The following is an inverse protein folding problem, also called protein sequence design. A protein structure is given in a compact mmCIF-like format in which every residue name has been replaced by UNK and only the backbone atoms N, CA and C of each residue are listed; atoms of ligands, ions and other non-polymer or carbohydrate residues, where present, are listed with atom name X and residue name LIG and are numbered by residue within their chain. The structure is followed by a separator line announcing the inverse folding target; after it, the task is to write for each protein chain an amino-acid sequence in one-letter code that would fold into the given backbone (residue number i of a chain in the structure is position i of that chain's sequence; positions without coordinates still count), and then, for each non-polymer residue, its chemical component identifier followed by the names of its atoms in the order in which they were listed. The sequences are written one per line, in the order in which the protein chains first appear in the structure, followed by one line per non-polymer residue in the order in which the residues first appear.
data_IF_572663244266
#
_entry.id   IF_572663244266
#
_cell.length_a   1.000
_cell.length_b   1.000
_cell.length_c   1.000
_cell.angle_alpha   90.00
_cell.angle_beta   90.00
_cell.angle_gamma   90.00
#
_symmetry.space_group_name_H-M   'P 1'
#
loop_
_entity.id
_entity.type
_entity.pdbx_description
1 polymer ?
#
# COMPACT_ATOMS: atom_id res chain seq x y z
N UNK A 1 -43.70 4.74 10.77
CA UNK A 1 -44.91 3.84 10.49
C UNK A 1 -44.40 2.91 10.60
N UNK A 2 -45.56 1.84 10.99
CA UNK A 2 -45.36 0.13 11.83
C UNK A 2 -44.74 -0.60 10.74
N UNK A 3 -44.41 -0.31 8.84
CA UNK A 3 -43.65 -0.84 8.19
C UNK A 3 -42.48 -0.40 7.80
N UNK A 4 -41.79 0.79 8.23
CA UNK A 4 -40.72 1.16 8.51
C UNK A 4 -39.93 1.27 9.62
N UNK A 5 -38.36 0.74 9.54
CA UNK A 5 -37.44 0.46 10.18
C UNK A 5 -36.25 1.54 10.18
N UNK A 6 -35.89 2.42 10.78
CA UNK A 6 -34.46 3.22 10.34
C UNK A 6 -33.43 3.16 11.14
N UNK A 7 -32.53 2.90 11.17
CA UNK A 7 -31.14 2.99 12.13
C UNK A 7 -30.15 3.56 11.85
N UNK A 8 -29.91 4.64 12.17
CA UNK A 8 -28.51 5.78 12.04
C UNK A 8 -27.47 5.32 12.84
N UNK A 9 -26.18 4.91 12.55
CA UNK A 9 -25.09 4.62 12.97
C UNK A 9 -24.08 5.72 12.77
N UNK A 10 -23.22 6.44 13.72
CA UNK A 10 -22.62 7.58 13.22
C UNK A 10 -21.43 6.99 14.86
N UNK A 11 -19.64 7.33 14.06
CA UNK A 11 -18.76 7.09 15.27
C UNK A 11 -17.32 7.94 14.46
N UNK A 12 -17.17 8.50 15.37
CA UNK A 12 -15.54 9.72 15.34
C UNK A 12 -14.82 8.84 16.48
N UNK A 13 -13.80 8.30 15.69
CA UNK A 13 -12.32 7.67 16.49
C UNK A 13 -11.28 9.10 15.48
N UNK A 14 -10.59 9.65 16.75
CA UNK A 14 -9.32 10.33 17.06
C UNK A 14 -7.99 9.77 17.74
N UNK A 15 -7.43 9.46 17.14
CA UNK A 15 -5.88 8.75 17.42
C UNK A 15 -5.08 9.92 17.69
N UNK A 16 -3.92 9.84 18.54
CA UNK A 16 -2.49 10.51 18.02
C UNK A 16 -1.87 9.63 19.30
N UNK A 17 -0.49 9.19 18.36
CA UNK A 17 0.23 8.28 19.59
C UNK A 17 1.78 8.53 18.97
N UNK A 18 2.44 8.40 19.51
CA UNK A 18 4.27 8.83 19.72
C UNK A 18 4.38 6.85 20.16
N UNK A 19 5.87 7.12 19.53
CA UNK A 19 6.61 6.20 19.99
C UNK A 19 7.57 5.70 19.42
N UNK A 20 8.15 4.49 19.43
CA UNK A 20 8.86 3.55 18.92
C UNK A 20 8.52 1.82 18.49
N UNK A 21 7.73 1.79 17.35
CA UNK A 21 7.02 0.77 17.41
C UNK A 21 7.92 -0.60 16.75
N UNK A 22 9.03 0.15 16.22
CA UNK A 22 9.95 -1.23 15.65
C UNK A 22 11.36 -1.16 16.49
N UNK A 23 12.31 -2.02 16.52
CA UNK A 23 13.40 -2.25 16.37
C UNK A 23 14.38 -3.10 15.01
N UNK A 24 15.38 -3.00 14.95
CA UNK A 24 16.42 -3.74 13.53
C UNK A 24 16.45 -4.99 13.97
N UNK A 25 16.53 -6.03 12.90
CA UNK A 25 16.27 -7.13 13.13
C UNK A 25 17.44 -7.95 12.71
N UNK A 26 18.36 -6.94 11.92
CA UNK A 26 19.43 -7.00 10.79
C UNK A 26 19.13 -7.30 9.48
N UNK A 27 20.10 -7.04 8.57
CA UNK A 27 20.14 -7.43 7.07
C UNK A 27 19.86 -8.81 6.53
N UNK A 28 19.31 -8.73 5.37
CA UNK A 28 19.30 -9.84 4.33
C UNK A 28 20.66 -10.48 4.05
N UNK A 29 21.41 -10.01 4.10
CA UNK A 29 22.65 -10.33 4.40
C UNK A 29 23.47 -9.94 4.81
N UNK A 30 23.74 -11.05 6.09
CA UNK A 30 24.60 -10.88 6.92
C UNK A 30 26.46 -10.11 7.38
N UNK A 31 26.88 -10.92 5.53
CA UNK A 31 28.18 -10.86 5.78
C UNK A 31 28.24 -9.48 5.07
N UNK A 32 27.44 -8.32 4.79
CA UNK A 32 27.94 -6.94 4.33
C UNK A 32 27.75 -5.88 5.55
N UNK A 33 27.52 -6.68 6.65
CA UNK A 33 26.67 -5.65 7.37
C UNK A 33 28.01 -5.21 8.70
N UNK A 34 28.39 -4.04 8.89
CA UNK A 34 29.23 -3.67 9.78
C UNK A 34 28.65 -3.90 11.44
N UNK A 35 29.66 -4.43 11.93
CA UNK A 35 29.68 -4.48 13.42
C UNK A 35 28.88 -3.56 14.07
N UNK A 36 28.72 -2.07 13.47
CA UNK A 36 28.01 -1.04 14.18
C UNK A 36 26.39 -1.24 13.79
N UNK A 37 25.82 -2.00 12.71
CA UNK A 37 24.98 -1.96 12.32
C UNK A 37 24.44 -3.41 13.17
N UNK A 38 25.48 -4.56 13.44
CA UNK A 38 25.15 -5.76 14.03
C UNK A 38 24.86 -5.51 15.73
N UNK A 39 25.06 -3.92 16.34
CA UNK A 39 25.05 -3.96 17.78
C UNK A 39 23.94 -3.20 18.01
N UNK A 40 22.80 -2.96 16.53
CA UNK A 40 21.65 -2.30 16.60
C UNK A 40 20.52 -3.38 16.79
N UNK A 41 21.27 -4.66 16.40
CA UNK A 41 19.63 -5.59 16.20
C UNK A 41 18.95 -5.91 17.70
N UNK A 42 18.06 -5.95 17.40
CA UNK A 42 16.97 -6.94 18.64
C UNK A 42 16.74 -5.42 20.05
N UNK A 43 17.82 -3.95 19.58
CA UNK A 43 17.39 -3.07 20.45
C UNK A 43 16.24 -2.04 19.86
N UNK A 44 15.61 -1.21 20.69
CA UNK A 44 14.95 0.25 19.94
C UNK A 44 16.18 1.26 20.04
N UNK A 45 16.81 1.63 18.89
CA UNK A 45 17.57 2.46 18.95
C UNK A 45 17.29 3.63 17.84
N UNK A 46 16.52 4.08 17.84
CA UNK A 46 15.75 4.97 17.01
C UNK A 46 16.31 6.84 17.24
N UNK A 47 16.53 7.45 16.11
CA UNK A 47 17.32 8.47 16.37
C UNK A 47 15.91 10.02 16.09
N UNK A 48 15.09 9.26 15.60
CA UNK A 48 14.04 10.13 15.62
C UNK A 48 12.44 9.53 15.91
N UNK A 49 11.52 10.01 16.94
CA UNK A 49 10.40 9.51 17.22
C UNK A 49 9.48 9.70 16.23
N UNK A 50 8.88 7.63 16.28
CA UNK A 50 7.94 7.85 15.15
C UNK A 50 6.65 8.40 15.88
N UNK A 51 5.89 8.60 14.64
CA UNK A 51 4.05 8.69 14.81
C UNK A 51 3.00 8.56 14.46
N UNK A 52 1.85 8.44 15.10
CA UNK A 52 1.06 8.01 14.25
C UNK A 52 -0.39 8.80 14.37
N UNK A 53 -1.35 9.67 13.37
CA UNK A 53 -2.00 10.30 13.80
C UNK A 53 -3.30 10.17 13.11
N UNK A 54 -4.60 9.61 13.37
CA UNK A 54 -6.18 9.27 12.84
C UNK A 54 -7.14 10.19 13.05
N UNK A 55 -8.10 10.44 12.51
CA UNK A 55 -9.41 10.93 12.02
C UNK A 55 -10.04 9.84 11.62
N UNK A 56 -11.20 9.15 12.00
CA UNK A 56 -12.15 8.25 11.49
C UNK A 56 -13.09 8.12 11.29
N UNK A 57 -14.25 8.74 10.81
CA UNK A 57 -15.54 8.90 10.71
C UNK A 57 -16.33 7.48 9.87
N UNK A 58 -17.07 6.72 11.22
CA UNK A 58 -17.85 5.73 9.87
C UNK A 58 -19.31 6.12 10.50
N UNK A 59 -20.20 6.31 9.36
CA UNK A 59 -21.53 6.64 9.21
C UNK A 59 -22.46 5.55 8.47
N UNK A 60 -23.33 4.81 9.16
CA UNK A 60 -23.71 3.73 8.43
C UNK A 60 -25.70 4.32 8.72
N UNK A 61 -26.34 3.82 7.44
CA UNK A 61 -27.97 4.16 7.49
C UNK A 61 -28.61 2.84 7.39
N UNK A 62 -28.81 2.17 7.81
CA UNK A 62 -30.27 1.09 7.67
C UNK A 62 -31.21 1.42 7.67
N UNK A 63 -32.01 1.23 6.33
CA UNK A 63 -33.51 1.65 6.40
C UNK A 63 -33.84 0.02 5.82
N UNK A 64 -35.32 -0.31 6.60
CA UNK A 64 -36.00 -1.35 6.02
C UNK A 64 -37.43 -1.03 6.28
N UNK A 65 -38.06 -1.94 5.18
CA UNK A 65 -39.42 -1.79 4.49
C UNK A 65 -40.28 -3.26 4.56
N UNK A 66 -40.95 -3.08 5.38
CA UNK A 66 -41.69 -4.84 5.89
C UNK A 66 -42.94 -4.92 4.83
N UNK A 67 -43.10 -5.32 4.13
CA UNK A 67 -44.29 -5.41 3.14
C UNK A 67 -45.00 -6.45 3.35
N UNK A 68 -45.88 -6.67 2.81
CA UNK A 68 -46.64 -7.89 3.17
C UNK A 68 -46.02 -8.96 2.73
N UNK A 69 -45.45 -9.21 1.46
CA UNK A 69 -44.99 -10.63 0.89
C UNK A 69 -43.63 -10.62 1.05
N UNK A 70 -42.75 -9.51 1.12
CA UNK A 70 -40.98 -9.26 0.85
C UNK A 70 -40.78 -8.25 2.07
N UNK A 71 -39.38 -8.26 2.49
CA UNK A 71 -38.91 -7.47 3.30
C UNK A 71 -37.76 -6.75 2.18
N UNK A 72 -37.73 -5.20 2.02
CA UNK A 72 -37.09 -4.46 1.27
C UNK A 72 -36.03 -3.92 2.54
N UNK A 73 -34.43 -3.74 2.46
CA UNK A 73 -33.21 -3.32 3.11
C UNK A 73 -32.19 -2.51 2.24
N UNK A 74 -32.51 -1.14 2.73
CA UNK A 74 -31.53 -0.62 2.14
C UNK A 74 -30.01 -0.43 3.14
N UNK A 75 -28.84 -0.44 2.79
CA UNK A 75 -28.01 -0.15 3.69
C UNK A 75 -26.52 0.73 3.19
N UNK A 76 -26.40 2.19 3.48
CA UNK A 76 -26.12 3.04 3.07
C UNK A 76 -24.81 2.61 4.15
N UNK A 77 -23.61 2.65 3.47
CA UNK A 77 -21.94 2.87 4.30
C UNK A 77 -21.42 4.10 4.34
N UNK A 78 -20.79 4.98 4.95
CA UNK A 78 -19.94 5.90 4.37
C UNK A 78 -18.35 6.35 5.56
N UNK A 79 -17.89 5.97 5.07
CA UNK A 79 -16.25 6.51 5.76
C UNK A 79 -15.54 7.21 5.03
N UNK A 80 -15.19 8.28 6.13
CA UNK A 80 -13.65 9.18 6.23
C UNK A 80 -12.33 9.03 6.69
N UNK A 81 -11.77 8.10 6.48
CA UNK A 81 -10.38 8.25 6.96
C UNK A 81 -8.82 9.25 6.50
N UNK A 82 -8.83 10.02 7.73
CA UNK A 82 -7.52 10.75 7.68
C UNK A 82 -6.42 10.51 8.54
N UNK A 83 -5.26 10.07 7.18
CA UNK A 83 -4.17 9.48 8.55
C UNK A 83 -2.62 9.73 8.33
N UNK A 84 -1.71 9.85 8.76
CA UNK A 84 -0.27 10.66 8.98
C UNK A 84 0.33 9.42 10.23
N UNK A 85 1.38 8.85 9.15
CA UNK A 85 2.14 7.98 10.01
C UNK A 85 3.67 8.58 9.50
N UNK A 86 4.34 8.33 10.94
CA UNK A 86 5.93 9.37 10.17
C UNK A 86 6.73 8.52 11.24
N UNK A 87 7.83 7.32 10.20
CA UNK A 87 8.46 6.07 10.93
C UNK A 87 9.84 6.28 10.51
N UNK A 88 10.83 6.41 11.53
CA UNK A 88 12.53 6.61 11.16
C UNK A 88 12.55 4.59 10.78
N UNK A 89 12.37 4.60 10.01
CA UNK A 89 12.57 3.23 8.86
C UNK A 89 13.78 2.78 8.93
N UNK A 90 14.83 3.13 9.20
CA UNK A 90 16.21 1.97 9.55
C UNK A 90 16.53 1.61 10.39
N UNK A 91 15.17 1.92 11.86
CA UNK A 91 15.44 1.23 13.24
C UNK A 91 16.27 1.42 13.52
N UNK A 92 17.10 2.79 13.60
CA UNK A 92 19.02 2.28 14.52
C UNK A 92 19.20 3.85 14.82
N UNK A 93 20.61 3.79 15.22
CA UNK A 93 20.08 5.18 15.86
C UNK A 93 21.16 6.20 14.88
N UNK A 94 21.39 5.68 13.46
CA UNK A 94 21.66 6.78 12.48
C UNK A 94 20.77 7.40 12.06
N UNK A 95 21.34 8.47 11.69
CA UNK A 95 20.23 9.18 10.73
C UNK A 95 20.01 8.88 9.05
N UNK A 96 19.48 7.53 9.00
CA UNK A 96 20.07 6.94 7.02
C UNK A 96 18.39 7.19 6.27
N UNK A 97 17.34 7.14 6.61
CA UNK A 97 16.29 7.68 6.04
C UNK A 97 14.50 7.38 6.52
N UNK A 98 14.10 8.41 6.60
CA UNK A 98 12.66 8.02 7.18
C UNK A 98 11.51 8.14 6.48
N UNK A 99 10.60 7.34 6.50
CA UNK A 99 9.17 7.40 5.90
C UNK A 99 7.78 8.13 6.16
N UNK A 100 7.53 8.96 5.48
CA UNK A 100 5.84 9.46 5.63
C UNK A 100 4.78 8.99 5.26
N UNK A 101 4.44 8.79 5.77
CA UNK A 101 2.53 8.17 5.03
C UNK A 101 1.63 9.34 5.15
N UNK A 102 0.75 9.85 4.60
CA UNK A 102 -0.43 10.47 4.71
C UNK A 102 -1.54 9.79 3.84
N UNK A 103 -2.55 9.37 3.93
CA UNK A 103 -3.73 8.74 3.44
C UNK A 103 -5.03 9.41 3.56
N UNK A 104 -5.73 9.73 2.52
CA UNK A 104 -7.47 10.04 2.60
C UNK A 104 -8.27 9.42 1.54
N UNK A 105 -9.24 8.88 2.45
CA UNK A 105 -9.69 7.88 1.77
C UNK A 105 -10.82 8.12 2.19
N UNK A 106 -12.28 8.25 1.10
CA UNK A 106 -13.39 7.98 1.65
C UNK A 106 -14.21 6.71 1.10
N UNK A 107 -15.41 6.51 1.39
CA UNK A 107 -15.62 5.31 0.79
C UNK A 107 -17.25 5.34 1.01
N UNK A 108 -17.56 4.78 -0.06
CA UNK A 108 -19.14 5.07 -0.17
C UNK A 108 -19.65 3.24 -0.13
N UNK A 109 -20.70 2.74 0.64
CA UNK A 109 -21.19 1.52 0.15
C UNK A 109 -22.81 1.34 0.40
N UNK A 110 -23.40 0.61 -0.76
CA UNK A 110 -24.68 0.77 -0.65
C UNK A 110 -25.16 -0.70 -1.22
N UNK A 111 -26.13 -1.52 -0.18
CA UNK A 111 -26.70 -2.94 -0.58
C UNK A 111 -27.87 -2.54 -0.47
N UNK A 112 -29.08 -3.12 -1.16
CA UNK A 112 -29.63 -2.73 -1.38
C UNK A 112 -30.68 -4.18 -1.61
N UNK A 113 -31.21 -5.17 -0.73
CA UNK A 113 -32.05 -5.97 -0.90
C UNK A 113 -32.93 -6.29 -0.38
N UNK A 114 -33.83 -7.37 -1.43
CA UNK A 114 -35.59 -7.27 -1.24
C UNK A 114 -35.35 -8.84 -0.87
N UNK A 115 -36.30 -10.00 0.60
CA UNK A 115 -35.96 -10.83 0.09
C UNK A 115 -37.79 -11.18 0.39
N UNK A 116 -38.04 -12.38 0.15
CA UNK A 116 -39.01 -12.96 0.56
C UNK A 116 -39.72 -13.05 1.71
N UNK A 117 -40.78 -13.05 2.27
CA UNK A 117 -41.54 -13.25 3.78
C UNK A 117 -42.13 -14.51 3.93
N UNK A 118 -42.39 -15.10 5.04
CA UNK A 118 -43.11 -16.10 5.11
C UNK A 118 -42.64 -17.92 5.21
N UNK A 119 -42.81 -18.69 5.80
CA UNK A 119 -42.43 -20.05 5.30
C UNK A 119 -43.12 -21.05 4.11
N UNK A 120 -42.99 -20.27 3.46
CA UNK A 120 -43.35 -21.06 1.99
C UNK A 120 -42.58 -21.79 1.59
N UNK A 121 -42.65 -22.72 0.51
CA UNK A 121 -41.82 -23.63 0.06
C UNK A 121 -40.81 -23.00 -1.01
N UNK A 122 -40.98 -22.09 -1.52
CA UNK A 122 -40.49 -20.90 -2.42
C UNK A 122 -39.37 -19.77 -1.67
N UNK A 123 -38.08 -19.47 -1.50
CA UNK A 123 -37.60 -18.53 -0.56
C UNK A 123 -36.98 -18.17 -1.50
N UNK A 124 -36.57 -16.59 -1.24
CA UNK A 124 -35.53 -15.91 -2.97
C UNK A 124 -35.17 -14.61 -1.45
N UNK A 125 -33.97 -14.21 -2.24
CA UNK A 125 -33.54 -12.88 -1.82
C UNK A 125 -32.71 -12.53 -3.22
N UNK A 126 -32.89 -11.23 -3.58
CA UNK A 126 -32.22 -10.30 -4.54
C UNK A 126 -32.01 -8.97 -4.18
N UNK A 127 -30.75 -8.94 -5.08
CA UNK A 127 -30.08 -7.07 -4.51
C UNK A 127 -28.79 -6.85 -5.45
N UNK A 128 -28.94 -5.53 -5.06
CA UNK A 128 -27.76 -4.80 -5.73
C UNK A 128 -26.35 -4.65 -4.66
N UNK A 129 -25.76 -4.47 -5.12
CA UNK A 129 -24.23 -3.97 -4.28
C UNK A 129 -23.42 -2.60 -5.39
N UNK A 130 -22.89 -2.12 -4.20
CA UNK A 130 -22.36 -0.44 -5.12
C UNK A 130 -21.29 -0.34 -4.36
N UNK A 131 -19.97 0.24 -4.12
CA UNK A 131 -18.84 0.34 -3.60
C UNK A 131 -18.08 1.45 -4.14
N UNK A 132 -17.52 2.26 -3.83
CA UNK A 132 -16.67 3.43 -4.09
C UNK A 132 -16.03 3.62 -3.18
N UNK A 133 -14.70 3.83 -3.59
CA UNK A 133 -13.25 3.93 -2.94
C UNK A 133 -12.85 4.77 -3.43
N UNK A 134 -12.31 6.43 -2.74
CA UNK A 134 -11.23 7.14 -3.43
C UNK A 134 -10.33 7.19 -2.25
N UNK A 135 -9.22 6.95 -2.67
CA UNK A 135 -7.73 6.33 -1.93
C UNK A 135 -6.49 7.46 -2.23
N UNK A 136 -6.47 8.59 -1.77
CA UNK A 136 -5.37 9.50 -1.74
C UNK A 136 -3.88 9.08 -0.51
N UNK A 137 -2.72 8.61 -1.37
CA UNK A 137 -1.49 8.23 -0.78
C UNK A 137 -0.41 9.52 -0.94
N UNK A 138 0.00 10.28 0.52
CA UNK A 138 1.34 10.64 -0.06
C UNK A 138 2.75 10.12 0.72
N UNK A 139 3.04 9.08 0.06
CA UNK A 139 4.74 8.17 0.72
C UNK A 139 5.71 9.13 0.68
N UNK A 140 6.38 10.02 0.77
CA UNK A 140 7.77 10.60 0.99
C UNK A 140 8.67 9.87 1.64
N UNK A 141 9.75 9.48 0.97
CA UNK A 141 10.19 8.80 1.72
C UNK A 141 12.16 9.50 1.30
N UNK A 142 12.71 9.82 2.59
CA UNK A 142 13.37 11.05 3.08
C UNK A 142 15.31 9.82 3.25
N UNK A 143 15.89 10.33 2.58
CA UNK A 143 17.46 9.69 2.79
C UNK A 143 17.73 11.19 3.66
N UNK A 144 18.23 11.02 4.77
CA UNK A 144 18.76 11.85 5.73
C UNK A 144 20.39 11.43 5.59
N UNK A 145 21.36 12.18 6.63
CA UNK A 145 22.07 12.95 6.56
C UNK A 145 23.41 11.37 6.35
N UNK A 146 22.79 10.42 7.30
CA UNK A 146 23.96 8.92 6.92
C UNK A 146 23.90 8.19 5.81
N UNK A 147 22.43 8.42 5.52
CA UNK A 147 21.79 7.89 4.16
C UNK A 147 22.50 8.74 2.63
N UNK A 148 22.60 9.69 2.73
CA UNK A 148 23.29 10.55 1.65
C UNK A 148 25.11 10.18 1.85
N UNK A 149 25.19 10.07 2.89
CA UNK A 149 26.71 9.73 3.51
C UNK A 149 26.95 7.87 2.54
N UNK A 150 26.46 6.90 2.74
CA UNK A 150 26.40 6.26 2.40
C UNK A 150 26.03 5.93 0.78
N UNK A 151 24.88 6.38 0.23
CA UNK A 151 24.83 6.79 -1.05
C UNK A 151 26.35 7.23 -1.98
N UNK A 152 26.85 8.38 -0.91
CA UNK A 152 28.08 8.70 -1.85
C UNK A 152 28.79 7.90 -1.88
N UNK A 153 29.79 6.76 -0.48
CA UNK A 153 30.21 5.87 -0.58
C UNK A 153 30.01 5.09 -1.82
N UNK A 154 28.92 4.17 -2.31
CA UNK A 154 28.16 3.48 -2.48
C UNK A 154 28.97 3.75 -4.42
N UNK A 155 28.63 5.47 -4.91
CA UNK A 155 28.78 5.72 -5.65
C UNK A 155 30.16 5.45 -6.05
N UNK A 156 30.65 6.25 -5.06
CA UNK A 156 32.34 6.54 -4.75
C UNK A 156 33.22 5.39 -4.94
N UNK A 157 32.45 4.39 -4.72
CA UNK A 157 33.19 2.66 -5.32
C UNK A 157 33.11 2.40 -6.34
N UNK A 158 32.03 2.58 -7.26
CA UNK A 158 32.20 2.66 -8.69
C UNK A 158 32.60 3.64 -9.71
N UNK A 159 33.13 4.35 -9.30
CA UNK A 159 33.99 5.70 -9.82
C UNK A 159 36.00 4.94 -9.59
N UNK A 160 36.42 4.46 -10.62
CA UNK A 160 37.43 4.27 -9.73
C UNK A 160 38.69 5.42 -9.60
N UNK A 161 39.22 5.40 -8.42
CA UNK A 161 40.02 6.77 -7.34
C UNK A 161 40.88 7.06 -8.31
N UNK A 162 41.77 6.22 -9.20
CA UNK A 162 42.74 6.72 -10.31
C UNK A 162 42.47 5.90 -11.18
N UNK A 163 42.77 6.50 -12.27
CA UNK A 163 43.38 6.44 -13.59
C UNK A 163 44.87 6.50 -14.57
N UNK A 164 45.63 5.30 -14.37
CA UNK A 164 46.84 5.45 -14.67
C UNK A 164 46.78 5.77 -16.56
N UNK A 165 47.34 6.72 -16.54
CA UNK A 165 47.67 7.07 -18.36
C UNK A 165 49.34 7.04 -18.55
N UNK A 166 49.88 6.08 -19.01
CA UNK A 166 51.61 5.80 -19.32
C UNK A 166 51.76 6.96 -20.97
N UNK A 167 52.44 7.67 -20.56
CA UNK A 167 52.80 8.75 -21.74
C UNK A 167 53.87 8.13 -22.54
N UNK A 168 55.22 8.12 -21.61
CA UNK A 168 56.22 7.57 -22.63
C UNK A 168 57.35 6.79 -20.99
N UNK A 169 58.23 6.58 -21.55
CA UNK A 169 59.05 5.86 -20.19
C UNK A 169 59.27 6.90 -19.36
N UNK A 170 59.15 6.41 -18.05
CA UNK A 170 59.27 7.01 -16.95
C UNK A 170 58.31 8.67 -16.85
N UNK A 171 57.42 8.75 -17.68
CA UNK A 171 56.25 9.72 -17.33
C UNK A 171 54.82 8.79 -17.56
N UNK A 172 54.24 9.35 -16.46
CA UNK A 172 52.86 9.22 -16.59
C UNK A 172 52.19 10.22 -16.32
N UNK A 173 50.83 9.68 -16.63
CA UNK A 173 48.84 10.75 -16.12
C UNK A 173 48.34 10.19 -15.22
N UNK A 174 48.09 10.71 -14.18
CA UNK A 174 47.17 9.93 -13.15
C UNK A 174 46.10 11.15 -13.55
N UNK A 175 44.53 10.24 -13.74
CA UNK A 175 43.20 10.80 -14.10
C UNK A 175 42.61 10.94 -12.59
N UNK A 176 41.83 11.58 -11.86
CA UNK A 176 41.43 11.30 -10.73
C UNK A 176 40.48 12.32 -10.77
N UNK A 177 38.88 11.32 -11.07
CA UNK A 177 37.55 11.68 -11.01
C UNK A 177 37.28 12.13 -9.36
N UNK A 178 36.42 12.58 -9.58
CA UNK A 178 35.46 13.14 -8.13
C UNK A 178 34.37 13.15 -8.59
N UNK A 179 33.53 12.37 -7.56
CA UNK A 179 31.94 12.78 -7.19
C UNK A 179 31.46 12.84 -5.66
N UNK A 180 30.54 14.21 -5.67
CA UNK A 180 30.57 14.09 -4.36
C UNK A 180 28.61 14.61 -4.54
N UNK A 181 27.57 13.56 -3.66
CA UNK A 181 26.33 13.94 -3.52
C UNK A 181 26.47 15.77 -2.85
N UNK A 182 25.25 16.36 -3.37
CA UNK A 182 24.80 17.76 -2.53
C UNK A 182 23.90 17.82 -1.59
N UNK A 183 23.91 18.00 -0.65
CA UNK A 183 23.13 18.22 0.41
C UNK A 183 23.34 17.01 1.27
N UNK A 184 22.62 17.25 2.59
CA UNK A 184 22.00 16.12 3.41
C UNK A 184 20.82 15.49 3.44
N UNK A 185 20.11 15.69 2.53
CA UNK A 185 18.73 14.96 2.38
C UNK A 185 18.24 15.24 1.05
N UNK A 186 17.85 13.70 0.78
CA UNK A 186 17.43 13.39 -0.54
C UNK A 186 15.77 13.32 -0.22
N UNK A 187 14.88 13.43 -0.88
CA UNK A 187 13.81 13.55 -0.89
C UNK A 187 13.37 13.14 -1.99
N UNK A 188 12.38 11.75 -1.62
CA UNK A 188 11.70 10.91 -3.17
C UNK A 188 10.24 10.89 -2.56
N UNK A 189 9.55 11.96 -3.65
CA UNK A 189 7.64 11.65 -3.43
C UNK A 189 7.50 10.79 -4.04
N UNK A 190 6.27 10.18 -3.82
CA UNK A 190 5.65 9.28 -4.23
C UNK A 190 3.84 9.43 -3.66
N UNK A 191 3.12 10.31 -4.85
CA UNK A 191 2.12 10.47 -4.92
C UNK A 191 1.20 9.21 -5.58
N UNK A 192 0.11 9.08 -4.89
CA UNK A 192 -0.88 7.71 -5.67
C UNK A 192 -2.30 8.03 -5.09
N UNK A 193 -3.27 7.92 -6.53
CA UNK A 193 -4.45 7.86 -6.87
C UNK A 193 -5.02 6.55 -6.75
N UNK A 194 -5.63 6.17 -5.95
CA UNK A 194 -6.21 4.44 -6.26
C UNK A 194 -7.73 4.77 -5.95
N UNK A 195 -8.61 4.76 -7.16
CA UNK A 195 -9.50 4.76 -6.76
C UNK A 195 -10.45 3.38 -7.20
N UNK A 196 -11.30 3.15 -6.31
CA UNK A 196 -11.82 1.66 -6.86
C UNK A 196 -13.10 1.39 -6.85
N UNK A 197 -13.73 1.12 -7.78
CA UNK A 197 -15.17 0.46 -8.25
C UNK A 197 -15.29 -0.78 -7.81
N UNK A 198 -16.41 -1.34 -7.21
CA UNK A 198 -16.81 -2.16 -7.20
C UNK A 198 -18.33 -2.41 -7.60
N UNK A 199 -19.36 -3.55 -8.17
CA UNK A 199 -20.88 -3.55 -8.28
C UNK A 199 -21.10 -4.80 -8.65
N UNK A 200 -22.27 -4.95 -7.67
CA UNK A 200 -22.60 -6.43 -7.87
C UNK A 200 -24.43 -6.63 -7.86
N UNK A 201 -24.42 -7.56 -8.67
CA UNK A 201 -26.29 -8.41 -8.98
C UNK A 201 -25.73 -9.57 -8.35
N UNK A 202 -27.14 -10.02 -7.35
CA UNK A 202 -27.25 -11.46 -7.29
C UNK A 202 -28.35 -11.81 -6.88
N UNK A 203 -28.77 -12.73 -6.84
CA UNK A 203 -30.45 -13.51 -6.42
C UNK A 203 -29.63 -14.98 -6.00
N UNK A 204 -30.42 -15.54 -5.40
CA UNK A 204 -30.54 -16.85 -4.41
C UNK A 204 -32.23 -17.12 -4.02
N UNK A 205 -32.41 -18.28 -5.14
CA UNK A 205 -33.83 -18.91 -4.45
C UNK A 205 -33.54 -20.21 -4.08
N UNK A 206 -33.93 -20.65 -3.03
CA UNK A 206 -34.10 -21.83 -2.12
C UNK A 206 -35.50 -22.33 -2.42
N UNK A 207 -35.52 -23.80 -2.65
CA UNK A 207 -36.52 -24.19 -2.45
C UNK A 207 -36.70 -25.61 -1.44
N UNK A 208 -37.73 -25.65 -0.78
CA UNK A 208 -38.15 -26.53 0.54
C UNK A 208 -39.48 -27.29 0.68
N UNK A 209 -39.12 -28.61 1.28
CA UNK A 209 -39.66 -29.80 0.63
C UNK A 209 -39.68 -30.80 -0.50
N UNK A 210 -38.49 -30.32 -0.86
CA UNK A 210 -38.04 -30.72 -2.09
C UNK A 210 -38.38 -32.03 -3.13
N UNK A 211 -39.05 -32.59 -3.50
CA UNK A 211 -39.83 -33.72 -4.42
C UNK A 211 -40.85 -34.34 -3.15
N UNK A 212 -41.64 -33.58 -2.04
CA UNK A 212 -42.33 -34.11 -1.37
C UNK A 212 -41.57 -34.55 -0.10
N UNK A 213 -40.09 -34.52 0.18
CA UNK A 213 -39.45 -34.92 1.06
C UNK A 213 -39.09 -33.78 2.45
N UNK A 214 -39.83 -33.45 3.19
CA UNK A 214 -40.10 -32.86 4.00
C UNK A 214 -38.82 -32.37 4.71
N UNK A 215 -37.80 -31.62 5.03
CA UNK A 215 -36.93 -31.23 5.73
C UNK A 215 -35.67 -31.45 4.53
N UNK A 216 -36.34 -31.61 3.11
CA UNK A 216 -34.93 -31.19 2.46
C UNK A 216 -35.19 -30.32 1.16
N UNK A 217 -33.79 -29.29 1.51
CA UNK A 217 -34.31 -28.34 1.03
C UNK A 217 -33.12 -28.13 -0.48
N UNK A 218 -33.14 -27.18 -1.74
CA UNK A 218 -32.02 -26.43 -2.30
C UNK A 218 -32.21 -25.32 -2.82
N UNK A 219 -30.90 -24.92 -2.48
CA UNK A 219 -30.29 -23.48 -2.11
C UNK A 219 -29.89 -23.34 -4.04
N UNK A 220 -29.98 -22.59 -4.97
CA UNK A 220 -29.30 -21.70 -6.33
C UNK A 220 -29.25 -20.28 -6.03
N UNK A 221 -28.01 -19.60 -6.01
CA UNK A 221 -27.77 -18.67 -6.26
C UNK A 221 -26.70 -18.41 -7.12
N UNK A 222 -26.88 -17.14 -7.88
CA UNK A 222 -25.75 -16.40 -8.93
C UNK A 222 -25.60 -15.38 -8.84
N UNK A 223 -24.31 -14.65 -8.29
CA UNK A 223 -24.04 -13.31 -8.47
C UNK A 223 -23.47 -13.00 -9.60
N UNK A 224 -23.17 -12.02 -9.86
CA UNK A 224 -22.06 -10.79 -10.76
C UNK A 224 -21.93 -10.09 -10.21
N UNK A 225 -20.29 -10.21 -10.61
CA UNK A 225 -19.17 -9.02 -9.84
C UNK A 225 -18.98 -7.90 -10.88
N UNK A 226 -18.69 -7.09 -10.34
CA UNK A 226 -17.69 -6.06 -11.58
C UNK A 226 -17.07 -5.08 -10.17
N UNK A 227 -15.56 -5.15 -11.14
CA UNK A 227 -14.47 -4.55 -10.18
C UNK A 227 -14.20 -3.73 -11.14
N UNK A 228 -13.51 -2.13 -10.91
CA UNK A 228 -12.25 -2.06 -11.32
C UNK A 228 -11.66 -1.10 -10.52
N UNK A 229 -10.40 -1.10 -11.07
CA UNK A 229 -9.22 -0.53 -9.95
C UNK A 229 -8.68 0.44 -10.81
N UNK A 230 -8.10 1.49 -10.37
CA UNK A 230 -7.16 2.49 -11.31
C UNK A 230 -6.44 3.07 -10.09
N UNK A 231 -4.84 2.94 -10.41
CA UNK A 231 -3.70 3.42 -9.92
C UNK A 231 -3.14 4.87 -10.96
N UNK A 232 -2.63 5.89 -10.25
CA UNK A 232 -2.57 6.91 -10.55
C UNK A 232 -1.40 7.10 -9.92
N UNK A 233 -0.21 7.53 -10.16
CA UNK A 233 1.14 7.49 -9.54
C UNK A 233 2.26 8.74 -10.23
N UNK A 234 2.75 9.28 -9.08
CA UNK A 234 3.97 10.50 -9.68
C UNK A 234 4.80 10.52 -8.21
N UNK A 235 6.26 9.91 -8.78
CA UNK A 235 7.14 9.62 -7.91
C UNK A 235 8.14 10.43 -8.10
N UNK A 236 8.88 11.19 -8.03
CA UNK A 236 10.47 11.65 -8.58
C UNK A 236 11.24 11.95 -6.80
N UNK A 237 12.46 12.63 -7.72
CA UNK A 237 13.51 12.86 -6.77
C UNK A 237 14.27 13.90 -7.43
N UNK A 238 14.91 15.00 -7.04
CA UNK A 238 16.04 15.91 -7.36
C UNK A 238 17.03 16.03 -6.97
N UNK A 239 18.40 15.19 -7.00
CA UNK A 239 19.94 14.93 -6.55
C UNK A 239 20.76 16.11 -6.84
N UNK A 240 21.25 17.04 -6.27
CA UNK A 240 22.75 17.65 -6.40
C UNK A 240 23.68 16.93 -6.35
N UNK A 241 24.63 17.01 -7.13
CA UNK A 241 25.57 15.94 -7.42
C UNK A 241 27.10 17.69 -8.09
N UNK A 242 28.27 17.16 -7.56
CA UNK A 242 29.70 17.68 -8.13
C UNK A 242 30.37 16.42 -8.26
N UNK A 243 30.63 16.62 -9.99
CA UNK A 243 31.71 16.53 -10.47
C UNK A 243 32.72 17.26 -10.79
N UNK A 244 34.20 16.10 -10.68
CA UNK A 244 35.39 17.06 -11.15
C UNK A 244 36.16 16.23 -11.47
N UNK A 245 37.45 16.68 -12.66
CA UNK A 245 38.30 15.43 -12.72
C UNK A 245 39.63 16.44 -12.61
N UNK A 246 40.71 15.99 -11.85
CA UNK A 246 42.08 16.14 -11.89
C UNK A 246 43.17 15.48 -12.80
N UNK A 247 44.09 15.86 -13.32
CA UNK A 247 45.21 15.25 -13.57
C UNK A 247 46.49 15.68 -12.65
N UNK A 248 47.26 14.57 -12.61
CA UNK A 248 48.37 14.49 -12.24
C UNK A 248 49.56 14.17 -13.23
N UNK A 249 50.58 14.57 -13.10
CA UNK A 249 51.73 14.73 -14.04
C UNK A 249 52.65 13.93 -13.06
N UNK A 250 52.83 12.96 -13.60
CA UNK A 250 54.13 11.97 -12.75
C UNK A 250 55.00 11.92 -14.07
N UNK A 251 56.54 11.59 -12.88
CA UNK A 251 57.91 11.32 -13.72
C UNK A 251 58.82 10.40 -12.68
N UNK A 252 58.78 9.41 -12.83
CA UNK A 252 59.75 8.50 -11.45
C UNK A 252 58.76 8.31 -10.27
N UNK A 253 57.67 8.11 -10.44
CA UNK A 253 56.54 7.84 -9.75
C UNK A 253 56.38 9.02 -8.81
N UNK A 254 56.74 10.33 -8.78
CA UNK A 254 56.47 11.66 -8.46
C UNK A 254 55.48 12.37 -8.85
N UNK A 255 54.98 13.08 -8.49
CA UNK A 255 54.15 14.15 -9.28
C UNK A 255 54.89 14.90 -9.48
N UNK A 256 54.90 15.59 -10.29
CA UNK A 256 55.38 16.66 -10.89
C UNK A 256 54.62 18.45 -11.46
N UNK A 257 53.21 18.15 -11.48
CA UNK A 257 52.37 18.94 -11.87
C UNK A 257 51.08 18.46 -12.19
N UNK A 258 50.18 19.10 -11.00
CA UNK A 258 48.76 19.32 -11.07
C UNK A 258 48.25 20.11 -12.54
N UNK A 259 46.91 19.09 -13.18
CA UNK A 259 46.39 19.74 -13.90
C UNK A 259 45.00 19.42 -13.80
N UNK A 260 44.40 20.94 -13.96
CA UNK A 260 42.46 20.67 -13.81
C UNK A 260 42.74 20.39 -14.95
N UNK A 261 41.90 19.13 -15.31
CA UNK A 261 41.28 18.91 -16.56
C UNK A 261 39.79 19.32 -16.54
N UNK A 262 39.08 18.98 -15.64
CA UNK A 262 37.51 19.42 -15.72
C UNK A 262 37.36 20.04 -13.97
N UNK A 263 37.15 21.55 -13.80
CA UNK A 263 36.69 22.12 -12.96
C UNK A 263 35.63 21.16 -12.12
N UNK A 264 35.40 21.68 -10.51
CA UNK A 264 34.15 20.83 -9.80
C UNK A 264 33.15 21.31 -10.19
N UNK A 265 31.94 20.88 -11.18
CA UNK A 265 30.91 21.77 -11.57
C UNK A 265 29.80 21.08 -10.74
N UNK A 266 28.85 21.60 -10.01
CA UNK A 266 27.91 21.19 -9.80
C UNK A 266 26.60 21.38 -10.48
N UNK A 267 25.94 19.85 -10.51
CA UNK A 267 24.95 19.65 -11.35
C UNK A 267 23.61 19.34 -10.77
N UNK A 268 22.53 19.54 -11.07
CA UNK A 268 21.31 18.74 -10.67
C UNK A 268 20.68 17.13 -11.77
N UNK A 269 20.57 16.27 -11.39
CA UNK A 269 19.67 15.12 -11.32
C UNK A 269 18.60 15.25 -11.15
N UNK A 270 17.42 15.10 -12.09
CA UNK A 270 16.22 15.17 -11.74
C UNK A 270 15.52 13.93 -12.54
N UNK A 271 14.71 12.75 -11.74
CA UNK A 271 14.22 12.01 -12.17
C UNK A 271 12.71 12.26 -11.63
N UNK A 272 12.04 11.80 -12.69
CA UNK A 272 10.20 11.64 -12.21
C UNK A 272 9.60 10.12 -13.02
N UNK A 273 8.79 9.60 -12.44
CA UNK A 273 8.12 8.84 -12.53
C UNK A 273 6.66 8.56 -12.76
N UNK A 274 5.80 9.10 -13.48
CA UNK A 274 4.25 9.03 -13.73
C UNK A 274 3.87 8.30 -14.76
N UNK A 275 2.33 7.72 -14.17
CA UNK A 275 1.40 7.58 -15.65
C UNK A 275 0.48 6.55 -14.60
N UNK A 276 -0.16 5.84 -15.23
CA UNK A 276 -1.78 5.09 -14.90
C UNK A 276 -1.68 3.70 -15.20
N UNK A 277 -2.14 3.00 -13.98
CA UNK A 277 -2.48 1.39 -14.69
C UNK A 277 -4.01 1.07 -13.88
N UNK A 278 -4.94 0.50 -14.62
CA UNK A 278 -6.14 0.17 -14.65
C UNK A 278 -6.08 -1.40 -14.78
N UNK A 279 -7.04 -1.91 -14.34
CA UNK A 279 -7.31 -3.31 -14.47
C UNK A 279 -9.07 -3.21 -13.57
N UNK A 280 -9.54 -4.47 -14.89
CA UNK A 280 -11.49 -4.50 -14.67
C UNK A 280 -11.56 -5.73 -14.23
N UNK A 281 -12.10 -6.49 -13.77
CA UNK A 281 -12.78 -8.11 -13.22
C UNK A 281 -14.27 -8.02 -13.74
N UNK A 282 -14.85 -8.82 -14.42
CA UNK A 282 -16.06 -9.05 -14.37
C UNK A 282 -16.29 -10.73 -13.83
N UNK A 283 -16.75 -11.06 -13.05
CA UNK A 283 -16.98 -12.57 -12.39
C UNK A 283 -18.54 -13.20 -12.27
N UNK A 284 -18.93 -14.27 -12.67
CA UNK A 284 -19.66 -14.76 -12.67
C UNK A 284 -19.91 -15.89 -11.27
N UNK A 285 -20.22 -15.74 -10.66
CA UNK A 285 -20.36 -16.85 -8.76
C UNK A 285 -21.38 -17.50 -8.72
N UNK A 286 -21.52 -18.79 -9.27
CA UNK A 286 -22.90 -19.67 -8.82
C UNK A 286 -22.36 -20.34 -7.18
N UNK A 287 -23.43 -20.57 -7.10
CA UNK A 287 -23.72 -21.04 -5.46
C UNK A 287 -24.99 -22.06 -5.39
N UNK A 288 -24.38 -23.13 -5.36
CA UNK A 288 -25.69 -24.44 -5.33
C UNK A 288 -25.63 -24.94 -3.40
N UNK A 289 -26.32 -25.37 -2.98
CA UNK A 289 -26.02 -25.63 -1.66
C UNK A 289 -27.57 -26.97 -1.67
N UNK A 290 -27.48 -28.19 -0.78
CA UNK A 290 -28.70 -29.13 -0.78
C UNK A 290 -27.76 -29.46 1.02
N UNK A 291 -29.95 -28.65 1.69
CA UNK A 291 -29.75 -29.52 3.11
C UNK A 291 -30.79 -30.54 3.40
N UNK A 292 -30.77 -31.30 4.45
CA UNK A 292 -31.14 -31.76 5.23
C UNK A 292 -31.63 -31.54 6.66
N UNK A 293 -32.97 -31.02 6.96
CA UNK A 293 -32.78 -30.90 8.34
C UNK A 293 -33.91 -32.38 9.02
N UNK A 294 -33.59 -32.72 10.10
CA UNK A 294 -34.00 -33.72 10.58
C UNK A 294 -35.12 -33.10 11.73
N UNK A 295 -36.21 -34.19 11.71
CA UNK A 295 -37.60 -34.49 12.50
C UNK A 295 -37.34 -33.94 13.72
N UNK A 296 -37.89 -33.34 14.50
CA UNK A 296 -37.57 -32.52 16.01
C UNK A 296 -36.53 -32.08 16.29
N UNK A 297 -35.79 -30.82 15.43
CA UNK A 297 -34.79 -30.20 15.92
C UNK A 297 -33.45 -30.79 16.14
N UNK A 298 -33.57 -32.56 15.63
CA UNK A 298 -32.31 -32.80 16.24
C UNK A 298 -30.72 -32.63 15.45
N UNK A 299 -31.08 -32.00 14.67
CA UNK A 299 -29.84 -31.05 13.67
C UNK A 299 -30.27 -31.32 11.85
N UNK A 300 -29.33 -30.79 11.66
CA UNK A 300 -28.73 -30.81 10.17
C UNK A 300 -27.74 -31.13 9.48
N UNK A 301 -27.55 -31.77 8.05
CA UNK A 301 -26.90 -32.01 7.04
C UNK A 301 -26.75 -31.24 5.84
N UNK A 302 -26.01 -30.47 5.60
CA UNK A 302 -25.73 -29.85 4.43
C UNK A 302 -24.31 -30.15 3.75
N UNK A 303 -24.24 -29.64 2.30
CA UNK A 303 -23.35 -29.95 1.35
C UNK A 303 -23.65 -28.80 0.53
N UNK A 304 -22.41 -27.90 0.53
CA UNK A 304 -22.27 -26.18 -0.72
C UNK A 304 -21.28 -26.49 -1.28
N UNK A 305 -21.68 -26.31 -2.57
CA UNK A 305 -20.21 -25.84 -4.03
C UNK A 305 -20.80 -24.17 -4.46
N UNK A 306 -19.54 -23.46 -4.12
CA UNK A 306 -19.48 -22.40 -4.95
C UNK A 306 -18.21 -22.21 -6.07
N UNK A 307 -18.37 -20.68 -6.78
CA UNK A 307 -17.57 -20.21 -7.23
C UNK A 307 -16.94 -19.07 -6.13
N UNK A 308 -15.39 -18.83 -5.75
CA UNK A 308 -14.97 -17.88 -5.20
C UNK A 308 -14.07 -16.86 -6.20
#
# INVERSE_FOLDING_TARGET
SENWKADLNVSYEYNDQGGYPYYYTGSVNPATQSEEMKSYIGTISNNRESSYYRNLLNTGLNLEYQAQRFTLSAVTGYQFLKDRMFIDQDFTAKDIYTLEQKQRIHTLSEEIVMKSKGNGRWQWATGVFGFYQWLKTDAPVTFRKDGMDMLGQMLGSVIPSKIEVTMMPGMGLNILPSLQLGGNDLLINGDFDTPLLNGALFHQSTFRDLFGLRGLSFTAGLRLDYEKMKMNYNSGTAMDYTVGIKGEMVRGGQIIKEIPMMPETSLTVQSRYQGSIDKDYLQLLPKFALQYDFKDNLGNVYATGSKG
#
